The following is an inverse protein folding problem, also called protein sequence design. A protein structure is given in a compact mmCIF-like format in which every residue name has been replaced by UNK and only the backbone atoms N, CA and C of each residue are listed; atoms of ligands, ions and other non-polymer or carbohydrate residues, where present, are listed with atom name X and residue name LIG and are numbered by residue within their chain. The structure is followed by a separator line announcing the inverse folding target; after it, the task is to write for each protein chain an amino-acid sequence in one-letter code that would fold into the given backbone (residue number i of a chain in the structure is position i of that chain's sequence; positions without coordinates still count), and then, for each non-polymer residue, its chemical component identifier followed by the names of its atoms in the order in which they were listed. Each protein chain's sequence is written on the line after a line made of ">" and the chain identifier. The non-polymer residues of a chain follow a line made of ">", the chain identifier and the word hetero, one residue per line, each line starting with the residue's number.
data_IF_705528993643
#
_entry.id   IF_705528993643
#
_cell.length_a   1.000
_cell.length_b   1.000
_cell.length_c   1.000
_cell.angle_alpha   90.00
_cell.angle_beta   90.00
_cell.angle_gamma   90.00
#
_symmetry.space_group_name_H-M   'P 1'
#
loop_
_entity.id
_entity.type
_entity.pdbx_description
1 polymer ?
#
# COMPACT_ATOMS: atom_id res chain seq x y z
N UNK A 1 11.84 7.22 -11.17
CA UNK A 1 11.65 7.18 -9.84
C UNK A 1 10.76 7.41 -9.33
N UNK A 2 9.92 8.13 -9.23
CA UNK A 2 8.15 8.95 -8.90
C UNK A 2 7.36 7.38 -9.36
N UNK A 3 7.21 6.72 -10.41
CA UNK A 3 6.67 6.14 -10.45
C UNK A 3 6.73 4.33 -10.22
N UNK A 4 8.18 4.35 -9.68
CA UNK A 4 8.39 3.05 -8.84
C UNK A 4 8.37 3.42 -7.20
N UNK A 5 8.52 4.63 -7.10
CA UNK A 5 7.89 5.24 -5.32
C UNK A 5 6.21 4.81 -5.52
N UNK A 6 5.59 4.99 -6.53
CA UNK A 6 4.03 4.72 -6.16
C UNK A 6 3.35 3.60 -6.22
N UNK A 7 4.42 2.55 -7.34
CA UNK A 7 4.31 1.46 -6.98
C UNK A 7 4.63 0.60 -5.83
N UNK A 8 5.57 0.97 -5.33
CA UNK A 8 6.13 0.73 -3.70
C UNK A 8 5.27 0.89 -2.79
N UNK A 9 4.93 2.53 -3.13
CA UNK A 9 3.82 2.65 -1.72
C UNK A 9 2.44 1.93 -1.57
N UNK A 10 2.05 1.69 -2.79
CA UNK A 10 1.08 0.84 -3.23
C UNK A 10 0.96 -0.53 -2.40
N UNK A 11 2.03 -1.27 -2.78
CA UNK A 11 2.45 -2.46 -2.51
C UNK A 11 2.45 -2.46 -0.95
N UNK A 12 3.18 -1.86 -0.08
CA UNK A 12 3.28 -1.62 1.31
C UNK A 12 1.89 -1.51 2.07
N UNK A 13 0.87 -0.04 1.41
CA UNK A 13 -0.69 -0.09 1.71
C UNK A 13 -1.31 -1.54 1.48
N UNK A 14 -0.97 -2.54 0.83
CA UNK A 14 -1.69 -3.71 0.89
C UNK A 14 -0.77 -4.66 1.22
N UNK A 15 0.21 -4.63 1.55
CA UNK A 15 0.99 -5.72 2.32
C UNK A 15 0.39 -5.55 4.02
N UNK A 16 0.23 -4.08 4.39
CA UNK A 16 0.23 -3.61 5.82
C UNK A 16 -1.76 -4.22 6.14
N UNK A 17 -2.65 -3.72 4.91
CA UNK A 17 -3.80 -3.51 5.29
C UNK A 17 -4.37 -5.61 4.97
N UNK A 18 -3.50 -6.25 4.81
CA UNK A 18 -4.04 -7.70 4.56
C UNK A 18 -3.80 -7.94 5.97
N UNK A 19 -2.74 -7.92 7.00
CA UNK A 19 -2.40 -7.92 8.12
C UNK A 19 -3.16 -7.72 9.09
N UNK A 20 -3.40 -6.61 8.85
CA UNK A 20 -4.44 -5.56 9.92
C UNK A 20 -5.25 -4.71 9.18
N UNK A 21 -5.88 -4.13 10.19
CA UNK A 21 -6.12 -2.62 10.14
C UNK A 21 -5.34 -1.46 10.22
N UNK A 22 -5.25 -0.93 9.02
CA UNK A 22 -4.31 0.78 9.27
C UNK A 22 -5.21 2.16 9.22
N UNK A 23 -4.70 3.13 9.62
CA UNK A 23 -4.88 4.32 9.17
C UNK A 23 -4.28 5.09 8.71
N UNK A 24 -4.41 6.09 8.18
CA UNK A 24 -3.48 7.17 7.11
C UNK A 24 -2.17 7.48 7.88
N UNK A 25 -2.45 8.15 9.19
CA UNK A 25 -1.38 8.41 9.88
C UNK A 25 -0.33 7.41 9.96
N UNK A 26 -0.76 6.54 10.67
CA UNK A 26 0.02 5.18 10.78
C UNK A 26 1.46 4.74 9.53
N UNK A 27 0.11 4.43 8.45
CA UNK A 27 0.66 4.15 7.22
C UNK A 27 1.86 5.20 6.51
N UNK A 28 1.63 6.91 6.68
CA UNK A 28 2.89 7.81 6.58
C UNK A 28 3.62 7.67 7.48
N UNK A 29 3.71 7.24 9.04
CA UNK A 29 4.71 6.89 9.87
C UNK A 29 5.39 5.70 9.39
N UNK A 30 5.21 4.67 8.70
CA UNK A 30 5.09 3.25 8.54
C UNK A 30 6.19 3.49 7.16
N UNK A 31 5.82 3.89 6.24
CA UNK A 31 6.37 4.65 5.01
C UNK A 31 7.72 5.33 5.31
N UNK A 32 7.80 6.05 6.14
CA UNK A 32 8.60 6.81 6.45
C UNK A 32 10.27 5.88 7.28
N UNK A 33 9.51 5.24 7.70
CA UNK A 33 10.02 4.24 8.54
C UNK A 33 11.50 3.38 7.32
N UNK A 34 11.08 3.20 6.18
CA UNK A 34 11.17 2.31 5.17
C UNK A 34 11.64 3.60 4.23
N UNK A 35 11.95 4.59 4.34
CA UNK A 35 13.04 5.91 3.90
C UNK A 35 12.06 6.04 2.46
N UNK A 36 10.55 6.17 2.61
CA UNK A 36 9.77 6.87 1.84
C UNK A 36 9.24 8.12 2.11
N UNK A 37 9.17 9.33 2.20
CA UNK A 37 8.55 10.49 2.58
C UNK A 37 7.62 10.78 1.43
N UNK A 38 6.36 10.43 2.14
CA UNK A 38 5.11 10.54 1.64
C UNK A 38 4.03 11.17 2.29
N UNK A 39 3.77 12.70 1.69
CA UNK A 39 2.75 13.12 1.98
C UNK A 39 1.31 12.97 1.85
N UNK A 40 0.74 13.60 2.88
CA UNK A 40 -0.70 13.54 2.78
C UNK A 40 -1.24 13.70 1.46
N UNK A 41 -0.63 14.63 0.89
CA UNK A 41 -0.92 14.67 -0.59
C UNK A 41 -0.83 13.35 -1.62
N UNK A 42 0.03 12.81 -1.13
CA UNK A 42 0.07 11.68 -1.85
C UNK A 42 -0.39 10.20 -1.27
N UNK A 43 -0.51 10.01 0.27
CA UNK A 43 -1.24 8.98 0.56
C UNK A 43 -2.68 8.94 0.30
N UNK A 44 -3.63 10.16 0.77
CA UNK A 44 -4.86 9.93 0.47
C UNK A 44 -5.18 9.70 -0.62
N UNK A 45 -5.22 10.38 -1.63
CA UNK A 45 -5.42 9.96 -3.46
C UNK A 45 -5.18 8.51 -3.23
N UNK A 46 -3.57 7.84 -2.63
CA UNK A 46 -3.97 6.35 -2.98
C UNK A 46 -4.82 5.55 -2.50
N UNK A 47 -4.89 5.72 -1.24
CA UNK A 47 -5.62 5.15 -0.19
C UNK A 47 -7.29 5.04 -1.18
N UNK A 48 -7.82 6.43 -1.13
CA UNK A 48 -8.79 6.65 -2.02
C UNK A 48 -9.16 5.58 -3.71
N UNK A 49 -7.70 5.71 -4.19
CA UNK A 49 -8.08 4.53 -5.30
C UNK A 49 -8.18 3.24 -5.05
N UNK A 50 -7.01 2.88 -4.15
CA UNK A 50 -7.08 1.45 -3.61
C UNK A 50 -8.90 1.08 -3.24
N UNK A 51 -9.26 2.20 -2.83
CA UNK A 51 -10.85 1.63 -2.27
C UNK A 51 -12.10 1.99 -3.81
N UNK A 52 -11.41 2.77 -4.33
CA UNK A 52 -11.98 2.86 -5.61
C UNK A 52 -12.25 1.50 -6.32
N UNK A 53 -10.89 0.75 -6.71
CA UNK A 53 -10.59 -0.31 -7.38
C UNK A 53 -10.77 -1.74 -6.57
N UNK A 54 -11.50 -1.45 -5.36
CA UNK A 54 -12.18 -2.71 -4.39
C UNK A 54 -10.95 -3.61 -3.91
N UNK A 55 -9.69 -2.57 -3.80
CA UNK A 55 -8.94 -3.45 -3.59
C UNK A 55 -8.60 -2.92 -1.36
N UNK A 56 -9.42 -2.13 -1.21
CA UNK A 56 -9.45 -1.50 0.25
C UNK A 56 -11.02 -1.46 0.61
N UNK A 57 -11.25 -1.45 1.54
CA UNK A 57 -12.62 -0.95 2.03
C UNK A 57 -12.05 -0.10 3.32
N UNK A 58 -12.57 0.82 3.68
CA UNK A 58 -13.10 1.81 4.71
C UNK A 58 -13.96 1.74 5.61
N UNK A 59 -13.88 2.17 6.79
CA UNK A 59 -14.28 2.20 8.01
C UNK A 59 -14.62 3.41 8.48
N UNK A 60 -15.21 4.09 9.50
CA UNK A 60 -15.29 4.93 10.09
C UNK A 60 -15.46 5.18 11.55
N UNK A 61 -14.51 4.98 12.60
CA UNK A 61 -14.47 4.49 13.75
C UNK A 61 -14.03 5.87 14.73
N UNK A 62 -14.75 5.77 15.98
CA UNK A 62 -14.40 6.88 16.98
C UNK A 62 -13.62 6.44 17.73
N UNK A 63 -12.54 6.62 17.73
CA UNK A 63 -10.87 6.70 19.00
C UNK A 63 -10.80 7.85 19.33
N UNK A 64 -10.92 7.78 20.85
CA UNK A 64 -10.35 8.69 21.56
C UNK A 64 -11.58 9.95 21.22
N UNK A 65 -12.65 9.83 21.07
CA UNK A 65 -13.34 10.86 20.82
C UNK A 65 -13.43 11.54 19.14
N UNK A 66 -12.36 11.17 18.71
CA UNK A 66 -12.24 11.32 17.33
C UNK A 66 -12.67 10.30 16.19
N UNK A 67 -13.05 10.90 15.23
CA UNK A 67 -13.33 10.57 13.91
C UNK A 67 -12.44 9.30 13.10
N UNK A 68 -11.69 8.70 13.54
CA UNK A 68 -10.66 7.90 12.19
C UNK A 68 -11.12 6.81 11.27
N UNK A 69 -10.82 7.29 9.95
CA UNK A 69 -11.30 6.35 9.03
C UNK A 69 -9.82 5.15 9.03
N UNK A 70 -10.51 3.77 9.04
CA UNK A 70 -9.47 2.19 9.10
C UNK A 70 -10.11 2.28 8.04
N UNK A 71 -8.68 1.14 7.38
CA UNK A 71 -8.74 0.69 5.85
C UNK A 71 -8.32 -0.95 6.31
N UNK A 72 -8.68 -1.47 5.52
CA UNK A 72 -8.66 -2.98 5.09
C UNK A 72 -8.46 -3.23 3.97
N UNK A 73 -7.24 -4.80 3.85
CA UNK A 73 -7.45 -4.97 1.81
C UNK A 73 -8.73 -6.09 2.39
N UNK A 74 -9.35 -5.76 0.58
CA UNK A 74 -10.40 -7.01 0.56
C UNK A 74 -10.27 -8.15 0.36
N UNK A 75 -10.95 -9.02 0.00
CA UNK A 75 -10.44 -10.80 -1.05
C UNK A 75 -9.86 -10.07 -2.06
N UNK A 76 -10.49 -8.93 -2.88
CA UNK A 76 -9.54 -8.50 -4.46
C UNK A 76 -8.36 -8.03 -4.09
N UNK A 77 -7.91 -6.80 -3.14
CA UNK A 77 -6.71 -6.29 -2.73
C UNK A 77 -5.49 -7.64 -2.32
N UNK A 78 -5.93 -8.32 -1.46
CA UNK A 78 -5.10 -9.91 -1.22
C UNK A 78 -4.97 -10.38 -2.49
N UNK A 79 -5.23 -10.75 -3.39
CA UNK A 79 -5.16 -11.20 -4.53
C UNK A 79 -4.26 -10.09 -5.68
N UNK A 80 -4.41 -9.08 -5.65
CA UNK A 80 -3.69 -7.86 -6.03
C UNK A 80 -2.61 -7.93 -5.41
N UNK A 81 -2.56 -8.28 -4.23
CA UNK A 81 -0.87 -7.88 -3.45
C UNK A 81 -0.16 -8.86 -3.38
N UNK A 82 -0.67 -10.45 -3.93
CA UNK A 82 -0.22 -11.88 -4.56
C UNK A 82 0.38 -11.61 -5.77
N UNK A 83 -0.41 -11.01 -6.68
CA UNK A 83 -0.12 -10.64 -8.31
C UNK A 83 1.46 -9.79 -8.49
N UNK A 84 0.96 -8.85 -7.43
CA UNK A 84 2.20 -7.23 -7.74
C UNK A 84 3.46 -7.70 -6.52
N UNK A 85 3.41 -8.91 -6.04
CA UNK A 85 4.51 -9.78 -5.34
C UNK A 85 5.63 -10.47 -6.37
N UNK A 86 4.68 -11.33 -7.27
CA UNK A 86 5.44 -12.11 -8.74
C UNK A 86 6.15 -11.58 -9.56
N UNK A 87 5.15 -10.09 -9.87
CA UNK A 87 5.63 -9.52 -10.75
C UNK A 87 6.49 -8.40 -10.28
N UNK A 88 6.69 -8.08 -9.21
CA UNK A 88 8.56 -7.66 -8.69
C UNK A 88 9.18 -8.60 -8.05
N UNK A 89 9.20 -10.23 -8.07
CA UNK A 89 9.95 -11.42 -7.78
C UNK A 89 10.67 -11.26 -9.37
N UNK A 90 9.46 -11.47 -9.83
CA UNK A 90 10.31 -11.55 -11.53
C UNK A 90 10.69 -10.52 -12.19
N UNK A 91 10.50 -9.66 -12.13
CA UNK A 91 12.03 -8.54 -12.26
C UNK A 91 12.95 -7.80 -11.47
N UNK A 92 13.04 -8.51 -10.43
CA UNK A 92 13.98 -8.32 -9.93
C UNK A 92 15.30 -9.74 -9.65
N UNK A 93 14.71 -10.64 -10.33
CA UNK A 93 15.17 -11.71 -10.78
C UNK A 93 15.81 -11.30 -12.68
N UNK A 94 15.25 -10.64 -13.04
CA UNK A 94 15.47 -10.29 -14.26
C UNK A 94 16.63 -9.10 -14.05
N UNK A 95 16.60 -7.95 -13.38
CA UNK A 95 17.54 -6.82 -12.89
C UNK A 95 18.87 -7.04 -12.44
N UNK A 96 18.28 -7.98 -11.33
CA UNK A 96 19.46 -8.13 -10.71
C UNK A 96 20.02 -9.16 -10.37
N UNK A 97 19.86 -10.57 -11.16
CA UNK A 97 20.77 -11.84 -11.17
C UNK A 97 21.50 -11.71 -12.69
N UNK A 98 21.41 -10.78 -13.48
CA UNK A 98 22.25 -10.28 -14.54
C UNK A 98 22.17 -11.55 -16.02
N UNK A 99 21.13 -12.07 -15.79
CA UNK A 99 20.92 -12.97 -17.00
C UNK A 99 20.13 -12.42 -17.58
N UNK A 100 20.21 -10.87 -18.60
CA UNK A 100 20.03 -11.12 -19.82
C UNK A 100 19.74 -12.18 -20.32
N UNK A 101 18.76 -12.86 -21.20
CA UNK A 101 19.17 -14.04 -21.71
C UNK A 101 19.67 -13.68 -23.36
#
# INVERSE_FOLDING_TARGET
>A
MREFQRGAVRLHILHHASGQEIHGAWVTKELARHGYDISPGTLYPTLHRLESEGLLTSEQRVVDGRIRRVYRATPAGKRALRQDRKALEELARELLDGRIG
#
